data_IF_268523589906
#
_entry.id   IF_268523589906
#
_cell.length_a   1.000
_cell.length_b   1.000
_cell.length_c   1.000
_cell.angle_alpha   90.00
_cell.angle_beta   90.00
_cell.angle_gamma   90.00
#
_symmetry.space_group_name_H-M   'P 1'
#
loop_
_entity.id
_entity.type
_entity.pdbx_description
1 polymer ?
#
# COMPACT_ATOMS: atom_id res chain seq x y z
N UNK A 1 -20.70 -9.88 -20.56
CA UNK A 1 -20.49 -9.08 -19.54
C UNK A 1 -19.03 -9.19 -18.91
N UNK A 2 -18.08 -9.19 -19.29
CA UNK A 2 -16.69 -9.49 -18.44
C UNK A 2 -15.23 -8.72 -18.93
N UNK A 3 -16.19 -7.03 -18.31
CA UNK A 3 -15.60 -5.79 -18.63
C UNK A 3 -15.13 -4.73 -16.94
N UNK A 4 -14.51 -5.21 -16.04
CA UNK A 4 -13.96 -4.16 -15.05
C UNK A 4 -13.25 -5.08 -13.79
N UNK A 5 -11.82 -5.61 -14.60
CA UNK A 5 -10.50 -5.91 -14.29
C UNK A 5 -9.67 -4.64 -13.48
N UNK A 6 -10.14 -3.73 -13.58
CA UNK A 6 -9.19 -2.77 -13.13
C UNK A 6 -9.57 -1.67 -11.91
N UNK A 7 -10.38 -2.72 -10.96
CA UNK A 7 -11.12 -2.03 -9.45
C UNK A 7 -11.55 -3.74 -8.93
N UNK A 8 -10.30 -4.28 -8.89
CA UNK A 8 -10.84 -5.46 -8.44
C UNK A 8 -10.54 -4.95 -6.57
N UNK A 9 -10.89 -3.87 -6.32
CA UNK A 9 -11.18 -4.23 -4.75
C UNK A 9 -12.12 -5.23 -4.24
N UNK A 10 -11.03 -6.29 -3.54
CA UNK A 10 -11.74 -7.15 -2.75
C UNK A 10 -13.69 -6.76 -2.17
N UNK A 11 -14.27 -7.27 -2.74
CA UNK A 11 -16.05 -6.61 -2.51
C UNK A 11 -15.94 -8.16 -2.17
N UNK A 12 -16.38 -8.55 -0.77
CA UNK A 12 -16.61 -9.19 0.02
C UNK A 12 -18.37 -9.35 -0.11
N UNK A 13 -19.17 -9.10 -0.66
CA UNK A 13 -20.47 -9.82 -0.17
C UNK A 13 -20.47 -10.83 0.10
N UNK A 14 -21.56 -10.67 1.51
CA UNK A 14 -21.85 -11.37 1.99
C UNK A 14 -22.02 -12.82 2.59
N UNK A 15 -21.99 -13.12 3.88
CA UNK A 15 -22.10 -15.10 3.95
C UNK A 15 -21.19 -15.66 4.84
N UNK A 16 -21.01 -14.88 5.82
CA UNK A 16 -20.33 -16.06 6.60
C UNK A 16 -21.49 -17.27 7.26
N UNK A 17 -21.23 -18.60 5.74
CA UNK A 17 -21.45 -19.09 6.09
C UNK A 17 -20.16 -20.28 6.97
N UNK A 18 -20.48 -20.87 8.26
CA UNK A 18 -19.62 -21.39 9.10
C UNK A 18 -19.69 -23.15 8.49
N UNK A 19 -18.67 -23.10 7.30
CA UNK A 19 -18.42 -24.78 7.34
C UNK A 19 -16.65 -24.91 7.91
N UNK A 20 -16.85 -25.63 8.51
CA UNK A 20 -15.68 -26.53 9.50
C UNK A 20 -14.51 -26.63 8.30
N UNK A 21 -13.57 -25.63 8.67
CA UNK A 21 -12.60 -26.05 8.01
C UNK A 21 -12.25 -27.65 7.44
N UNK A 22 -12.17 -28.47 6.28
CA UNK A 22 -11.68 -29.67 6.00
C UNK A 22 -10.16 -29.15 6.25
N UNK A 23 -9.01 -29.27 7.23
CA UNK A 23 -7.97 -29.12 7.18
C UNK A 23 -7.34 -29.92 5.92
N UNK A 24 -6.41 -29.10 5.24
CA UNK A 24 -5.37 -29.67 4.38
C UNK A 24 -4.53 -30.16 4.37
N UNK A 25 -4.23 -31.31 4.41
CA UNK A 25 -3.17 -31.93 5.10
C UNK A 25 -1.55 -31.39 4.80
N UNK A 26 -1.24 -30.61 3.47
CA UNK A 26 -0.59 -29.76 2.52
C UNK A 26 -0.99 -28.30 2.88
N UNK A 27 -0.56 -27.75 3.93
CA UNK A 27 -0.89 -26.14 3.56
C UNK A 27 0.40 -25.27 3.19
N UNK A 28 0.48 -24.44 2.03
CA UNK A 28 1.27 -23.89 1.27
C UNK A 28 1.89 -22.94 2.75
N UNK A 29 3.54 -23.00 2.79
CA UNK A 29 3.94 -22.44 3.69
C UNK A 29 5.02 -20.66 3.02
N UNK A 30 4.64 -19.74 3.92
CA UNK A 30 4.93 -18.53 3.37
C UNK A 30 6.05 -17.75 3.65
N UNK A 31 7.17 -17.56 3.59
CA UNK A 31 7.94 -16.47 3.45
C UNK A 31 8.61 -15.70 3.37
N UNK A 32 8.11 -14.47 4.08
CA UNK A 32 8.90 -13.27 3.62
C UNK A 32 10.59 -12.74 3.55
N UNK A 33 10.54 -11.76 1.93
CA UNK A 33 11.78 -11.48 1.66
C UNK A 33 12.43 -11.01 2.46
N UNK A 34 13.88 -11.16 2.03
CA UNK A 34 15.12 -11.02 3.32
C UNK A 34 14.78 -9.14 2.36
N UNK A 35 15.03 -8.43 3.77
CA UNK A 35 15.41 -7.03 3.52
C UNK A 35 16.95 -6.97 2.79
N UNK A 36 16.92 -5.32 2.99
CA UNK A 36 18.43 -5.15 1.73
C UNK A 36 18.81 -3.75 2.32
N UNK A 37 17.60 -3.49 3.35
CA UNK A 37 18.70 -1.81 4.13
C UNK A 37 19.62 -2.74 5.02
N UNK A 38 20.33 -1.86 5.62
CA UNK A 38 21.77 -2.03 7.15
C UNK A 38 20.97 -2.65 8.08
N UNK A 39 19.34 -2.04 8.45
CA UNK A 39 18.63 -1.87 9.16
C UNK A 39 17.99 -3.14 9.77
N UNK A 40 17.85 -3.67 11.24
CA UNK A 40 16.95 -4.61 11.72
C UNK A 40 15.10 -3.82 11.68
N UNK A 41 14.75 -4.75 11.75
CA UNK A 41 12.99 -3.77 11.52
C UNK A 41 12.41 -4.17 12.76
N UNK A 42 11.95 -3.27 13.30
CA UNK A 42 10.77 -3.04 14.17
C UNK A 42 9.59 -2.58 14.00
N UNK A 43 8.25 -3.49 14.53
CA UNK A 43 7.14 -3.11 14.12
C UNK A 43 6.04 -2.47 15.56
N UNK A 44 4.90 -2.00 15.25
CA UNK A 44 4.04 -1.61 16.47
C UNK A 44 2.35 -1.49 16.32
N UNK A 45 1.43 -1.99 15.99
CA UNK A 45 0.39 -1.17 16.06
C UNK A 45 -0.18 -0.19 16.90
N UNK A 46 -0.98 1.01 16.30
CA UNK A 46 -1.51 2.06 17.18
C UNK A 46 -2.77 2.17 16.71
N UNK A 47 -4.15 1.14 17.59
CA UNK A 47 -5.43 1.94 17.40
C UNK A 47 -5.40 3.44 17.52
N UNK A 48 -6.10 3.92 16.95
CA UNK A 48 -6.45 6.03 16.55
C UNK A 48 -7.51 6.02 16.48
N UNK A 49 -8.16 6.80 17.33
CA UNK A 49 -9.42 7.62 17.45
C UNK A 49 -9.43 8.86 17.71
N UNK A 50 -9.68 9.39 15.73
CA UNK A 50 -10.20 10.50 15.66
C UNK A 50 -11.40 11.02 15.87
N UNK A 51 -11.51 11.85 17.12
CA UNK A 51 -12.49 12.67 18.45
C UNK A 51 -13.04 13.75 17.54
N UNK A 52 -12.64 14.35 16.55
CA UNK A 52 -12.97 15.62 15.81
C UNK A 52 -13.78 15.09 14.56
N UNK A 53 -13.74 14.12 13.80
CA UNK A 53 -14.40 13.57 12.69
C UNK A 53 -15.59 12.73 13.05
N UNK A 54 -16.57 12.63 12.72
CA UNK A 54 -17.40 11.30 12.74
C UNK A 54 -17.00 10.83 11.63
N UNK A 55 -17.07 9.29 11.44
CA UNK A 55 -16.67 8.00 10.58
C UNK A 55 -17.66 8.76 9.48
N UNK A 56 -17.06 8.74 8.28
CA UNK A 56 -18.13 9.21 7.34
C UNK A 56 -19.32 7.88 6.58
N UNK A 57 -18.62 6.28 6.78
CA UNK A 57 -19.41 5.59 6.45
C UNK A 57 -20.38 4.98 7.34
N UNK A 58 -20.10 5.32 8.91
CA UNK A 58 -21.31 5.25 10.28
C UNK A 58 -21.13 6.44 10.74
N UNK A 59 -22.03 7.57 10.51
CA UNK A 59 -21.95 9.11 11.27
C UNK A 59 -22.01 8.61 12.61
N UNK A 60 -23.06 7.60 13.23
CA UNK A 60 -22.92 7.51 14.71
C UNK A 60 -21.59 7.38 15.69
N UNK A 61 -20.32 6.90 14.56
CA UNK A 61 -19.59 6.97 15.88
C UNK A 61 -18.28 7.45 15.45
N UNK A 62 -17.38 7.65 15.95
CA UNK A 62 -16.23 8.62 16.07
C UNK A 62 -15.05 7.42 14.94
N UNK A 63 -14.35 8.54 13.75
CA UNK A 63 -13.23 8.02 12.85
C UNK A 63 -12.29 7.82 13.88
N UNK A 64 -11.91 6.07 13.79
CA UNK A 64 -11.35 5.07 13.95
C UNK A 64 -10.50 4.22 13.02
N UNK A 65 -9.36 4.66 13.14
CA UNK A 65 -8.19 3.44 12.23
C UNK A 65 -7.34 2.74 12.81
N UNK A 66 -6.49 1.53 11.98
CA UNK A 66 -5.28 0.40 12.67
C UNK A 66 -4.06 1.44 11.69
N UNK A 67 -3.41 1.74 12.47
CA UNK A 67 -1.97 2.02 11.81
C UNK A 67 -0.84 1.09 12.42
N UNK A 68 0.32 0.45 11.47
CA UNK A 68 0.90 -0.20 11.82
C UNK A 68 2.25 0.89 11.51
N UNK A 69 3.19 1.37 12.28
CA UNK A 69 4.44 1.98 12.78
C UNK A 69 5.13 0.98 12.41
N UNK A 70 6.20 1.12 11.42
CA UNK A 70 7.49 -0.36 10.85
C UNK A 70 8.93 0.99 10.78
N UNK A 71 9.81 0.96 11.72
CA UNK A 71 10.60 1.38 11.95
C UNK A 71 12.33 0.66 12.29
N UNK A 72 13.27 1.44 11.99
CA UNK A 72 14.90 1.19 12.33
C UNK A 72 14.44 0.52 13.67
N UNK A 73 14.82 -0.81 14.08
CA UNK A 73 15.34 -1.58 15.05
C UNK A 73 16.30 -1.39 15.47
N UNK A 74 16.81 -1.35 17.19
CA UNK A 74 18.49 -1.37 17.69
C UNK A 74 18.80 -2.53 17.27
N UNK A 75 20.07 -2.70 17.25
CA UNK A 75 20.17 -4.25 16.31
C UNK A 75 20.71 -5.64 17.03
N UNK A 76 20.41 -5.19 18.41
CA UNK A 76 20.83 -5.86 19.25
C UNK A 76 19.09 -6.19 20.26
N UNK A 77 17.93 -5.59 19.42
CA UNK A 77 16.69 -6.26 19.61
C UNK A 77 16.18 -7.56 19.62
N UNK A 78 15.55 -8.33 20.10
CA UNK A 78 15.32 -9.71 20.14
C UNK A 78 13.96 -9.80 20.43
N UNK A 79 12.92 -10.09 19.15
CA UNK A 79 11.72 -9.72 19.95
C UNK A 79 10.60 -10.67 19.19
N UNK A 80 9.96 -11.47 19.31
CA UNK A 80 8.82 -12.06 18.51
C UNK A 80 9.00 -11.72 17.02
N UNK A 81 8.80 -12.05 15.92
CA UNK A 81 7.97 -11.54 14.22
C UNK A 81 6.73 -11.75 14.67
N UNK A 82 6.49 -10.24 13.63
CA UNK A 82 4.97 -9.81 13.62
C UNK A 82 4.76 -10.81 13.08
N UNK A 83 3.91 -11.07 12.95
CA UNK A 83 2.58 -12.15 11.93
C UNK A 83 2.26 -11.58 10.48
N UNK A 84 2.01 -12.46 9.09
CA UNK A 84 1.69 -11.61 8.23
C UNK A 84 0.60 -10.63 8.25
N UNK A 85 -0.36 -11.60 8.41
CA UNK A 85 -1.75 -11.51 8.99
C UNK A 85 -2.32 -11.47 10.21
N UNK A 86 -2.66 -11.36 11.05
CA UNK A 86 -3.43 -11.09 12.11
C UNK A 86 -4.86 -12.23 11.88
N UNK A 87 -5.32 -12.90 13.04
CA UNK A 87 -6.08 -14.08 13.05
C UNK A 87 -7.04 -14.13 11.84
N UNK A 88 -7.87 -12.82 12.37
CA UNK A 88 -9.19 -12.05 12.06
C UNK A 88 -8.59 -11.82 10.32
N UNK A 89 -7.59 -11.17 10.24
CA UNK A 89 -7.11 -10.95 8.85
C UNK A 89 -7.11 -12.27 7.87
N UNK A 90 -6.32 -13.13 8.39
CA UNK A 90 -6.30 -14.50 7.67
C UNK A 90 -7.18 -14.65 6.97
N UNK A 91 -8.26 -15.03 8.04
CA UNK A 91 -9.85 -15.39 7.53
C UNK A 91 -10.35 -14.76 6.14
N UNK A 92 -10.42 -13.56 6.48
CA UNK A 92 -10.81 -12.65 5.57
C UNK A 92 -10.18 -13.17 4.00
N UNK A 93 -8.40 -12.86 4.00
CA UNK A 93 -7.42 -12.75 2.79
C UNK A 93 -7.73 -14.23 2.19
N UNK A 94 -8.61 -15.33 3.30
CA UNK A 94 -7.67 -16.69 2.96
C UNK A 94 -8.92 -17.15 1.61
N UNK A 95 -10.46 -15.96 2.68
CA UNK A 95 -11.76 -16.59 1.93
C UNK A 95 -11.79 -15.70 0.76
N UNK A 96 -11.03 -14.57 0.14
CA UNK A 96 -10.88 -14.03 -0.68
C UNK A 96 -9.97 -14.49 -1.89
N UNK A 97 -8.54 -14.99 -1.39
CA UNK A 97 -8.17 -15.87 -2.32
C UNK A 97 -8.77 -17.25 -2.86
N UNK A 98 -9.63 -17.76 -2.15
CA UNK A 98 -10.48 -19.10 -2.87
C UNK A 98 -11.80 -18.68 -3.24
N UNK A 99 -11.94 -17.49 -3.83
CA UNK A 99 -12.57 -16.95 -5.32
C UNK A 99 -12.21 -17.66 -6.23
N UNK A 100 -13.48 -18.02 -7.11
CA UNK A 100 -12.73 -18.62 -8.30
C UNK A 100 -12.63 -17.76 -9.43
N UNK A 101 -12.80 -16.82 -8.92
CA UNK A 101 -12.56 -14.92 -9.93
C UNK A 101 -11.18 -14.74 -9.45
N UNK A 102 -10.80 -15.26 -8.80
CA UNK A 102 -9.19 -14.79 -7.90
C UNK A 102 -8.49 -16.01 -8.36
N UNK A 103 -7.58 -16.93 -7.16
CA UNK A 103 -6.58 -17.82 -7.27
C UNK A 103 -7.82 -19.03 -7.24
N UNK A 104 -9.01 -19.26 -6.82
CA UNK A 104 -9.88 -20.58 -6.57
C UNK A 104 -9.23 -21.02 -5.95
N UNK A 105 -7.83 -20.87 -4.81
CA UNK A 105 -7.90 -21.61 -3.65
C UNK A 105 -8.86 -22.38 -2.54
N UNK A 106 -8.97 -23.44 -2.36
CA UNK A 106 -9.91 -23.97 -1.20
C UNK A 106 -9.24 -23.57 0.01
N UNK A 107 -10.04 -22.94 1.10
CA UNK A 107 -9.85 -21.93 2.06
C UNK A 107 -9.24 -23.14 2.66
N UNK A 108 -8.06 -21.98 3.64
CA UNK A 108 -6.96 -23.35 4.49
C UNK A 108 -5.79 -23.76 3.64
N UNK A 109 -5.67 -23.52 2.40
CA UNK A 109 -4.49 -24.11 1.36
C UNK A 109 -3.64 -22.95 2.05
N UNK A 110 -3.26 -22.33 2.99
CA UNK A 110 -1.92 -21.61 3.02
C UNK A 110 -2.07 -21.47 4.57
N UNK A 111 -1.09 -21.92 5.34
CA UNK A 111 -0.58 -21.79 7.02
C UNK A 111 -0.25 -20.35 7.36
N UNK A 112 -1.56 -19.34 7.60
CA UNK A 112 -0.96 -17.92 7.60
C UNK A 112 -0.91 -17.94 8.87
N UNK A 113 -0.94 -18.69 10.40
CA UNK A 113 -0.41 -18.94 11.33
C UNK A 113 1.44 -18.75 11.31
N UNK A 114 2.06 -19.55 10.25
CA UNK A 114 3.29 -19.60 10.60
C UNK A 114 3.81 -18.46 9.68
N UNK A 115 2.79 -17.92 8.83
CA UNK A 115 3.66 -16.82 8.29
C UNK A 115 4.03 -15.96 8.77
N UNK A 116 5.13 -15.11 8.83
CA UNK A 116 5.99 -13.95 9.66
C UNK A 116 6.61 -12.99 8.99
N UNK A 117 6.60 -11.78 8.67
CA UNK A 117 7.23 -10.55 8.19
C UNK A 117 8.47 -10.91 8.77
N UNK A 118 9.18 -9.66 8.38
CA UNK A 118 10.76 -9.27 9.04
C UNK A 118 10.99 -8.56 10.04
N UNK A 119 9.70 -7.78 10.61
CA UNK A 119 9.86 -6.56 11.82
C UNK A 119 8.95 -7.67 13.06
N UNK A 120 10.00 -7.09 13.75
CA UNK A 120 9.95 -7.43 15.43
C UNK A 120 8.85 -6.66 16.06
N UNK A 121 8.14 -7.14 16.97
CA UNK A 121 6.76 -6.82 17.90
C UNK A 121 7.48 -5.68 18.75
N UNK A 122 7.05 -4.61 18.71
CA UNK A 122 7.72 -3.80 20.11
C UNK A 122 9.14 -3.69 20.59
N UNK A 123 10.10 -4.09 19.94
CA UNK A 123 11.78 -3.98 20.40
C UNK A 123 11.80 -2.32 19.92
N UNK A 124 13.01 -2.07 20.87
CA UNK A 124 13.08 -0.48 20.73
C UNK A 124 13.61 0.01 19.09
N UNK A 125 13.27 1.07 19.25
CA UNK A 125 13.99 1.44 17.78
C UNK A 125 15.53 2.15 17.77
N UNK A 126 15.92 2.33 16.56
CA UNK A 126 17.63 2.08 16.39
C UNK A 126 17.79 3.75 17.31
N UNK A 127 19.31 3.66 17.59
CA UNK A 127 19.86 5.06 18.22
C UNK A 127 20.22 5.64 17.22
N UNK A 128 20.27 7.32 17.53
CA UNK A 128 21.15 8.19 16.48
C UNK A 128 19.82 9.23 15.92
N UNK A 129 20.62 9.47 15.09
CA UNK A 129 19.35 10.77 14.52
C UNK A 129 18.09 10.39 13.72
N UNK A 130 16.78 10.83 14.18
CA UNK A 130 15.90 10.59 13.85
C UNK A 130 15.81 10.26 12.21
N UNK A 131 14.98 9.53 11.60
CA UNK A 131 14.41 9.15 10.48
C UNK A 131 13.40 9.74 9.82
N UNK A 132 13.34 10.12 8.41
CA UNK A 132 12.06 10.08 8.01
C UNK A 132 11.13 9.57 7.91
N UNK A 133 9.93 10.37 7.59
CA UNK A 133 8.62 9.40 7.63
C UNK A 133 8.37 9.10 6.53
N UNK A 134 7.48 7.67 6.13
CA UNK A 134 7.01 7.50 5.03
C UNK A 134 5.43 7.08 5.09
N UNK A 135 4.18 7.89 5.08
CA UNK A 135 3.21 7.34 4.98
C UNK A 135 2.42 6.41 4.09
N UNK A 136 2.37 5.17 4.04
CA UNK A 136 2.01 4.00 3.26
C UNK A 136 -0.22 4.20 3.29
N UNK A 137 -0.27 3.72 1.83
CA UNK A 137 -1.88 3.82 1.67
C UNK A 137 -2.00 2.37 0.82
N UNK A 138 -2.86 1.79 1.03
CA UNK A 138 -3.44 0.58 -0.12
C UNK A 138 -4.38 1.05 -1.06
N UNK A 139 -4.80 0.07 -1.97
CA UNK A 139 -5.55 0.55 -3.05
C UNK A 139 -6.80 0.48 -2.30
N UNK A 140 -8.07 0.51 -3.37
CA UNK A 140 -9.46 0.46 -2.62
C UNK A 140 -9.51 -0.70 -2.37
N UNK A 141 -10.05 -1.21 -1.41
CA UNK A 141 -10.63 -2.27 -0.59
C UNK A 141 -9.45 -2.93 0.04
N UNK A 142 -8.09 -2.53 -0.44
CA UNK A 142 -7.02 -3.44 0.03
C UNK A 142 -7.04 -3.14 1.97
N UNK A 143 -6.45 -4.27 2.22
CA UNK A 143 -5.77 -4.23 3.68
C UNK A 143 -4.47 -3.74 3.32
N UNK A 144 -4.11 -2.74 4.58
CA UNK A 144 -2.26 -2.74 5.00
C UNK A 144 -1.50 -3.81 5.12
N UNK A 145 -1.61 -4.79 5.47
CA UNK A 145 -0.96 -6.12 5.48
C UNK A 145 -0.17 -6.51 4.63
N UNK A 146 -1.20 -6.38 3.39
CA UNK A 146 -0.85 -6.80 2.24
C UNK A 146 0.21 -6.20 1.39
N UNK A 147 0.89 -5.54 2.21
CA UNK A 147 2.20 -4.45 1.37
C UNK A 147 3.09 -5.01 2.25
N UNK A 148 3.35 -5.29 2.90
CA UNK A 148 4.13 -5.44 4.06
C UNK A 148 6.19 -5.87 3.82
N UNK A 149 6.32 -6.31 2.42
CA UNK A 149 6.96 -6.28 1.73
C UNK A 149 8.27 -5.32 1.59
N UNK A 150 7.21 -3.96 0.58
CA UNK A 150 7.86 -2.85 0.48
C UNK A 150 7.80 -1.95 1.89
N UNK A 151 7.31 -2.22 2.96
CA UNK A 151 7.25 -1.41 4.17
C UNK A 151 8.48 -1.81 5.16
N UNK A 152 8.48 -3.01 5.21
CA UNK A 152 9.65 -3.80 5.73
C UNK A 152 10.92 -3.54 5.41
N UNK A 153 10.95 -3.59 3.73
CA UNK A 153 12.33 -3.26 3.09
C UNK A 153 12.61 -1.53 3.52
N UNK A 154 11.52 -0.73 3.14
CA UNK A 154 11.76 0.79 3.36
C UNK A 154 12.40 1.22 4.77
N UNK A 155 11.70 0.42 6.00
CA UNK A 155 12.09 0.82 6.82
C UNK A 155 13.71 -0.05 7.54
N UNK A 156 13.73 -1.08 6.97
CA UNK A 156 15.21 -1.21 6.55
C UNK A 156 16.07 -0.58 5.83
N UNK A 157 16.07 0.66 5.41
CA UNK A 157 17.00 1.31 4.72
C UNK A 157 16.97 2.80 5.19
N UNK A 158 16.06 2.73 6.80
CA UNK A 158 16.33 3.79 7.69
C UNK A 158 15.09 4.92 7.83
N UNK A 159 13.78 4.13 7.24
CA UNK A 159 12.49 4.87 7.37
C UNK A 159 11.79 4.84 8.54
N UNK A 160 10.65 5.74 9.10
CA UNK A 160 9.61 5.15 9.71
C UNK A 160 8.55 5.05 8.83
N UNK A 161 7.98 4.16 8.49
CA UNK A 161 6.99 3.96 7.74
C UNK A 161 5.50 3.42 8.39
N UNK A 162 4.68 4.40 8.04
CA UNK A 162 3.16 4.21 8.24
C UNK A 162 2.33 3.93 7.81
N UNK A 163 1.80 2.71 7.77
CA UNK A 163 0.59 2.31 7.11
C UNK A 163 -0.56 1.98 7.48
N UNK A 164 -1.15 2.79 6.61
CA UNK A 164 -3.38 3.26 7.28
C UNK A 164 -3.83 1.88 6.81
N UNK A 165 -4.81 1.25 7.23
CA UNK A 165 -6.26 0.66 6.96
C UNK A 165 -7.09 1.38 6.84
N UNK A 166 -8.14 1.92 5.94
CA UNK A 166 -8.80 3.05 5.93
C UNK A 166 -10.63 1.95 6.60
N UNK A 167 -10.58 2.62 7.31
CA UNK A 167 -11.81 1.60 8.47
C UNK A 167 -12.98 1.85 7.41
N UNK A 168 -13.60 0.67 7.22
CA UNK A 168 -15.10 0.32 6.34
C UNK A 168 -14.77 0.67 5.22
N UNK A 169 -13.62 0.67 4.66
CA UNK A 169 -13.34 0.74 3.13
C UNK A 169 -12.41 -0.52 2.64
N UNK A 170 -11.64 -0.45 3.33
CA UNK A 170 -10.67 -1.67 3.40
C UNK A 170 -11.73 -2.85 3.87
N UNK A 171 -11.10 -4.02 3.17
CA UNK A 171 -11.76 -5.11 2.81
C UNK A 171 -12.03 -5.79 4.63
N UNK A 172 -11.16 -5.62 5.52
CA UNK A 172 -11.32 -6.00 6.84
C UNK A 172 -10.26 -4.64 7.39
N UNK A 173 -10.53 -4.95 9.12
CA UNK A 173 -9.86 -4.14 10.02
C UNK A 173 -10.06 -4.67 10.95
N UNK A 174 -8.88 -5.26 11.57
CA UNK A 174 -8.49 -5.99 13.10
C UNK A 174 -8.50 -5.38 14.06
N UNK A 175 -8.87 -4.54 14.88
CA UNK A 175 -8.97 -3.60 15.82
C UNK A 175 -8.49 -4.32 17.67
N UNK A 176 -8.02 -4.10 18.51
CA UNK A 176 -7.49 -4.47 19.82
C UNK A 176 -8.87 -5.33 20.27
N UNK A 177 -8.43 -6.72 21.01
CA UNK A 177 -9.52 -7.17 21.23
C UNK A 177 -10.42 -8.29 19.97
N UNK A 178 -9.51 -8.67 18.77
CA UNK A 178 -9.79 -9.71 17.70
C UNK A 178 -11.76 -8.71 17.13
N UNK A 179 -11.79 -7.67 17.26
CA UNK A 179 -12.97 -6.85 16.90
C UNK A 179 -12.24 -6.59 15.45
N UNK A 180 -13.29 -7.25 14.88
CA UNK A 180 -13.09 -7.54 12.95
C UNK A 180 -14.33 -6.54 12.75
N UNK A 181 -13.77 -5.13 12.02
CA UNK A 181 -14.72 -4.13 10.97
C UNK A 181 -14.63 -4.66 9.90
N UNK A 182 -15.59 -4.78 8.63
CA UNK A 182 -15.60 -5.06 7.80
C UNK A 182 -16.15 -3.89 6.48
N UNK A 183 -15.54 -4.07 5.50
CA UNK A 183 -16.15 -2.98 4.69
C UNK A 183 -17.44 -2.92 4.48
N UNK A 184 -17.62 -1.63 4.20
CA UNK A 184 -19.51 -1.14 3.79
C UNK A 184 -19.60 -1.64 2.39
N UNK A 185 -20.91 -1.83 1.84
CA UNK A 185 -21.12 -2.40 0.73
C UNK A 185 -20.41 -1.01 -0.61
N UNK A 186 -20.03 -1.49 -1.65
CA UNK A 186 -19.52 0.09 -2.07
C UNK A 186 -20.45 0.75 -2.53
N UNK A 187 -20.40 1.61 -2.90
CA UNK A 187 -21.68 2.53 -3.47
C UNK A 187 -21.28 2.86 -5.25
N UNK A 188 -22.27 3.61 -5.65
CA UNK A 188 -21.46 3.34 -7.22
C UNK A 188 -21.51 5.31 -7.13
N UNK A 189 -20.27 5.07 -8.58
CA UNK A 189 -20.31 6.71 -9.05
C UNK A 189 -19.03 7.15 -8.34
N UNK A 190 -18.67 8.75 -8.51
CA UNK A 190 -17.38 9.28 -8.68
C UNK A 190 -17.98 9.54 -6.93
N UNK A 191 -19.30 10.26 -6.63
CA UNK A 191 -19.32 10.42 -5.48
C UNK A 191 -19.03 9.94 -4.13
N UNK A 192 -18.99 8.47 -4.38
CA UNK A 192 -18.86 7.45 -3.44
C UNK A 192 -16.91 7.35 -3.40
N UNK A 193 -16.38 7.34 -4.89
CA UNK A 193 -15.07 7.49 -4.76
C UNK A 193 -14.49 8.66 -4.17
N UNK A 194 -14.92 9.70 -3.94
CA UNK A 194 -14.93 11.17 -3.59
C UNK A 194 -14.74 11.00 -2.50
N UNK A 195 -16.12 10.71 -1.54
CA UNK A 195 -16.12 10.27 -0.15
C UNK A 195 -15.24 9.24 0.23
N UNK A 196 -14.66 8.08 -0.02
CA UNK A 196 -13.51 7.69 0.48
C UNK A 196 -12.06 8.27 0.15
N UNK A 197 -12.03 9.06 -1.08
CA UNK A 197 -10.66 10.57 -1.08
C UNK A 197 -10.32 10.84 -0.05
N UNK A 198 -11.57 11.84 0.24
CA UNK A 198 -11.56 13.00 1.71
C UNK A 198 -11.41 12.25 3.02
N UNK A 199 -12.23 10.70 3.10
CA UNK A 199 -11.58 9.89 4.24
C UNK A 199 -10.31 9.58 4.37
N UNK A 200 -9.79 8.94 3.38
CA UNK A 200 -8.44 8.84 3.17
C UNK A 200 -7.26 9.96 3.51
N UNK A 201 -7.47 11.21 2.86
CA UNK A 201 -7.45 12.57 3.27
C UNK A 201 -7.14 12.78 4.43
N UNK A 202 -8.09 12.74 4.96
CA UNK A 202 -8.00 13.33 6.56
C UNK A 202 -8.00 12.32 7.45
N UNK A 203 -7.73 11.09 7.24
CA UNK A 203 -6.94 10.14 7.67
C UNK A 203 -5.28 10.27 7.48
N UNK A 204 -4.73 10.29 7.09
CA UNK A 204 -3.23 10.82 6.53
C UNK A 204 -2.89 12.16 7.07
N UNK A 205 -3.78 13.19 7.06
CA UNK A 205 -3.27 14.03 8.23
C UNK A 205 -3.60 13.99 9.71
N UNK A 206 -4.47 13.22 10.01
CA UNK A 206 -5.00 12.90 11.60
C UNK A 206 -4.01 12.17 11.71
N UNK A 207 -3.12 10.27 11.28
CA UNK A 207 -2.19 10.26 11.56
C UNK A 207 -1.00 10.73 11.49
N UNK A 208 -0.73 12.02 10.75
CA UNK A 208 0.28 13.04 10.89
C UNK A 208 0.23 13.81 12.14
N UNK A 209 -0.86 14.36 12.49
CA UNK A 209 -0.75 15.34 13.84
C UNK A 209 -0.55 13.78 15.57
N UNK A 210 -0.68 12.77 15.03
CA UNK A 210 -1.16 11.59 16.08
C UNK A 210 0.68 11.41 16.09
N UNK A 211 1.48 11.19 14.81
CA UNK A 211 2.78 11.07 15.00
C UNK A 211 3.72 12.23 15.62
N UNK A 212 3.06 13.51 15.45
CA UNK A 212 3.69 14.74 15.63
C UNK A 212 3.40 14.76 18.01
N UNK A 213 1.93 14.18 18.37
CA UNK A 213 2.07 13.76 19.63
C UNK A 213 3.19 12.77 19.97
N UNK A 214 3.58 11.73 19.44
CA UNK A 214 4.26 10.53 20.06
C UNK A 214 5.74 11.52 19.99
N UNK A 215 6.28 12.09 18.83
CA UNK A 215 7.35 12.64 18.96
C UNK A 215 7.72 13.84 20.11
N UNK A 216 6.36 13.93 21.13
CA UNK A 216 6.42 14.88 22.17
C UNK A 216 6.15 14.24 23.17
N UNK A 217 6.29 12.64 23.18
CA UNK A 217 6.12 12.02 24.24
C UNK A 217 4.76 11.56 24.78
N UNK A 218 3.87 12.10 24.03
CA UNK A 218 2.41 11.54 24.23
C UNK A 218 1.93 10.10 23.47
N UNK A 219 1.50 9.64 24.16
CA UNK A 219 0.86 8.12 23.95
C UNK A 219 -0.50 8.40 23.05
N UNK A 220 -0.81 8.38 21.72
CA UNK A 220 -2.06 8.59 21.41
C UNK A 220 -2.88 7.23 21.54
N UNK A 221 -2.31 5.88 21.32
CA UNK A 221 -2.78 4.58 21.29
C UNK A 221 -4.38 4.95 21.78
N UNK A 222 -5.35 4.25 21.49
CA UNK A 222 -6.48 4.19 22.56
C UNK A 222 -6.61 3.45 23.38
N UNK A 223 -5.93 2.10 23.60
CA UNK A 223 -5.98 1.40 24.70
C UNK A 223 -4.99 1.49 25.83
N UNK A 224 -3.86 2.65 25.13
CA UNK A 224 -2.57 2.88 25.98
C UNK A 224 -1.81 2.14 26.04
N UNK A 225 -1.75 1.05 24.90
CA UNK A 225 -0.37 0.22 24.97
C UNK A 225 1.00 0.82 24.30
N UNK A 226 1.76 0.77 25.37
CA UNK A 226 3.46 1.10 25.62
C UNK A 226 3.42 1.11 24.43
N UNK A 227 3.98 2.20 23.97
CA UNK A 227 5.11 2.19 22.45
C UNK A 227 6.51 2.29 22.35
N UNK A 228 6.82 1.04 21.99
CA UNK A 228 8.60 1.10 21.20
C UNK A 228 9.45 1.34 22.19
N UNK A 229 10.40 1.64 22.76
CA UNK A 229 11.18 2.32 23.58
C UNK A 229 12.38 3.36 22.26
N UNK A 230 12.21 4.51 22.54
CA UNK A 230 12.71 5.31 21.08
C UNK A 230 12.24 5.89 20.10
N UNK A 231 10.69 5.19 20.14
CA UNK A 231 9.87 5.58 18.96
C UNK A 231 9.63 6.70 18.98
N UNK A 232 9.63 7.59 19.66
CA UNK A 232 9.35 9.22 19.62
C UNK A 232 10.33 9.69 19.27
N UNK A 233 11.80 9.42 19.65
CA UNK A 233 12.84 10.47 19.21
C UNK A 233 13.42 9.81 17.66
N UNK A 234 12.88 8.73 17.24
CA UNK A 234 13.38 7.94 16.14
C UNK A 234 12.22 8.97 14.51
N UNK A 235 11.46 9.93 15.41
CA UNK A 235 10.43 10.53 14.31
C UNK A 235 11.10 11.78 13.55
N UNK A 236 11.41 11.94 12.70
CA UNK A 236 11.63 13.59 11.87
C UNK A 236 10.19 14.01 11.28
N UNK A 237 9.35 14.50 12.03
CA UNK A 237 8.60 14.92 11.09
C UNK A 237 8.67 16.48 10.26
N UNK A 238 10.13 16.34 10.26
CA UNK A 238 10.58 17.54 9.27
C UNK A 238 11.08 16.89 7.63
N UNK A 239 10.79 16.06 7.82
CA UNK A 239 11.31 14.79 6.32
C UNK A 239 9.71 13.84 6.24
N UNK A 240 8.68 14.13 5.34
CA UNK A 240 7.62 13.17 5.23
C UNK A 240 7.51 13.01 3.82
N UNK A 241 7.52 11.81 3.63
CA UNK A 241 7.01 10.97 2.68
C UNK A 241 5.76 10.42 2.31
N UNK A 242 4.50 10.37 1.26
CA UNK A 242 3.38 9.78 1.19
C UNK A 242 3.72 8.76 -0.03
N UNK A 243 3.21 7.01 0.00
CA UNK A 243 2.91 6.65 -1.15
C UNK A 243 1.70 5.92 -1.03
N UNK A 244 1.74 5.20 -2.26
CA UNK A 244 1.22 4.00 -2.03
C UNK A 244 0.45 3.15 -3.15
N UNK A 245 -0.22 2.65 -3.24
CA UNK A 245 -0.74 1.23 -4.98
C UNK A 245 -2.42 1.93 -4.97
N UNK A 246 -2.41 1.95 -6.28
CA UNK A 246 -3.91 2.05 -6.76
C UNK A 246 -4.20 3.43 -6.40
N UNK A 247 -5.58 3.41 -5.47
CA UNK A 247 -6.17 4.42 -5.27
C UNK A 247 -5.62 5.37 -3.94
N UNK A 248 -4.51 4.78 -2.78
CA UNK A 248 -3.39 5.00 -1.93
C UNK A 248 -1.99 5.70 -3.08
N UNK A 249 -2.25 5.59 -4.07
CA UNK A 249 -1.22 6.49 -4.60
C UNK A 249 -1.88 7.76 -4.73
N UNK A 250 -3.23 7.95 -5.26
CA UNK A 250 -3.75 8.83 -5.54
C UNK A 250 -4.03 9.27 -4.30
N UNK A 251 -4.53 9.03 -3.58
CA UNK A 251 -4.35 9.36 -1.73
C UNK A 251 -3.21 10.45 -1.71
N UNK A 252 -2.00 9.91 -1.82
CA UNK A 252 -0.84 10.22 -1.27
C UNK A 252 -0.72 11.19 -2.12
N UNK A 253 -0.63 11.60 -3.78
CA UNK A 253 -0.76 12.67 -4.17
C UNK A 253 -1.85 14.13 -3.41
N UNK A 254 -2.93 13.64 -3.77
CA UNK A 254 -4.00 14.26 -2.92
C UNK A 254 -4.17 15.04 -1.57
N UNK A 255 -3.55 14.38 -0.82
CA UNK A 255 -3.71 14.71 0.55
C UNK A 255 -2.11 16.28 0.20
N UNK A 256 -1.51 15.27 -0.61
CA UNK A 256 -0.14 16.64 -0.80
C UNK A 256 -0.47 18.08 -1.28
N UNK A 257 -1.75 17.87 -1.68
CA UNK A 257 -2.49 19.39 -2.15
C UNK A 257 -2.70 19.90 -0.72
N UNK A 258 -3.31 19.05 -0.15
CA UNK A 258 -4.14 19.83 0.79
C UNK A 258 -3.56 19.60 2.38
N UNK A 259 -2.06 19.51 2.26
CA UNK A 259 -1.12 19.34 3.58
C UNK A 259 0.38 19.11 3.24
N UNK A 260 0.99 20.51 3.44
CA UNK A 260 2.49 21.24 3.17
C UNK A 260 3.15 19.97 4.11
N UNK A 261 3.17 19.63 4.91
CA UNK A 261 4.31 18.86 5.62
C UNK A 261 4.64 17.52 4.98
N UNK A 262 4.04 16.88 3.93
CA UNK A 262 4.96 15.84 3.06
C UNK A 262 5.37 16.21 1.98
N UNK A 263 6.53 16.00 2.00
CA UNK A 263 7.48 16.86 1.14
C UNK A 263 7.64 16.30 -0.42
N UNK A 264 7.69 14.61 -0.67
CA UNK A 264 7.48 13.81 -1.89
C UNK A 264 6.44 12.90 -1.92
N UNK A 265 6.30 12.60 -3.07
CA UNK A 265 5.22 11.62 -3.25
C UNK A 265 5.41 10.72 -4.38
N UNK A 266 5.05 9.03 -4.18
CA UNK A 266 4.95 8.44 -5.06
C UNK A 266 3.26 7.55 -5.19
N UNK A 267 3.12 7.54 -6.38
CA UNK A 267 1.76 6.80 -6.87
C UNK A 267 2.07 5.36 -7.64
N UNK A 268 2.00 4.33 -6.99
CA UNK A 268 2.04 2.97 -7.99
C UNK A 268 0.90 2.49 -8.27
N UNK A 269 0.87 3.33 -9.58
CA UNK A 269 -0.53 2.43 -10.39
C UNK A 269 -1.75 2.69 -10.32
N UNK A 270 -1.71 4.13 -9.71
CA UNK A 270 -2.91 3.94 -9.41
C UNK A 270 -3.50 5.21 -10.36
N UNK A 271 -4.70 5.16 -10.75
CA UNK A 271 -5.42 6.41 -11.00
C UNK A 271 -5.74 7.84 -10.19
N UNK A 272 -5.80 8.94 -11.30
CA UNK A 272 -5.50 10.11 -10.00
C UNK A 272 -7.02 10.57 -10.10
N UNK A 273 -8.29 10.20 -10.23
CA UNK A 273 -9.34 10.19 -10.58
C UNK A 273 -10.31 9.67 -10.01
N UNK A 274 -11.65 9.94 -9.63
CA UNK A 274 -12.88 9.29 -8.91
C UNK A 274 -13.52 8.68 -9.63
N UNK A 275 -13.74 9.40 -11.41
CA UNK A 275 -13.73 8.37 -12.12
C UNK A 275 -12.94 8.63 -13.20
N UNK A 276 -12.50 8.01 -13.61
CA UNK A 276 -10.82 7.87 -15.09
C UNK A 276 -11.21 7.85 -16.27
N UNK A 277 -12.73 7.57 -16.44
CA UNK A 277 -12.74 7.90 -17.93
C UNK A 277 -12.62 7.00 -18.71
N UNK A 278 -12.20 5.50 -18.36
CA UNK A 278 -12.14 4.16 -19.28
C UNK A 278 -13.36 2.97 -18.67
N UNK A 279 -13.84 2.76 -20.00
CA UNK A 279 -13.59 2.91 -21.53
C UNK A 279 -13.22 4.17 -22.34
N UNK A 280 -12.80 4.80 -23.37
CA UNK A 280 -12.84 5.94 -23.93
C UNK A 280 -14.51 6.54 -23.97
N UNK A 281 -15.26 7.41 -23.35
CA UNK A 281 -16.57 7.93 -23.32
C UNK A 281 -16.92 8.00 -22.33
N UNK A 282 -16.65 7.42 -20.82
CA UNK A 282 -16.79 7.13 -19.91
C UNK A 282 -17.02 8.35 -18.99
N UNK A 283 -17.48 8.64 -17.54
CA UNK A 283 -17.12 9.57 -16.86
C UNK A 283 -15.70 9.86 -16.33
N UNK A 284 -14.95 10.82 -16.44
CA UNK A 284 -13.82 11.62 -16.28
C UNK A 284 -14.22 12.83 -15.15
N UNK A 285 -13.84 12.56 -13.73
CA UNK A 285 -13.57 13.52 -12.21
C UNK A 285 -12.24 13.54 -12.00
N UNK A 286 -11.48 14.31 -12.65
CA UNK A 286 -10.05 14.40 -11.64
C UNK A 286 -10.01 14.62 -10.23
N UNK A 287 -8.65 14.62 -9.96
CA UNK A 287 -8.61 14.75 -8.36
C UNK A 287 -8.33 16.01 -8.60
N UNK A 288 -8.09 17.10 -7.30
CA UNK A 288 -6.99 18.37 -6.96
C UNK A 288 -5.84 18.17 -8.02
N UNK A 289 -5.00 16.93 -7.23
CA UNK A 289 -3.64 16.85 -7.03
C UNK A 289 -3.83 16.61 -8.79
N UNK A 290 -4.85 16.28 -9.66
CA UNK A 290 -4.41 15.92 -10.97
C UNK A 290 -4.91 17.54 -11.36
N UNK A 291 -5.98 18.34 -11.15
CA UNK A 291 -6.27 19.38 -12.01
C UNK A 291 -5.22 21.04 -11.49
N UNK A 292 -4.35 20.71 -10.35
CA UNK A 292 -3.58 21.63 -10.09
C UNK A 292 -2.30 21.44 -10.24
N UNK A 293 -1.71 20.12 -9.93
CA UNK A 293 -0.15 19.19 -10.15
C UNK A 293 0.33 19.54 -8.76
N UNK A 294 1.21 19.37 -8.72
CA UNK A 294 2.26 19.89 -7.55
C UNK A 294 3.67 20.62 -7.68
N UNK A 295 3.85 21.69 -6.90
CA UNK A 295 5.20 21.81 -6.60
C UNK A 295 6.58 21.41 -5.91
N UNK A 296 6.15 20.23 -5.70
CA UNK A 296 7.13 19.01 -4.72
C UNK A 296 7.40 17.62 -5.89
N UNK A 297 8.41 17.22 -5.25
CA UNK A 297 8.78 15.79 -5.91
C UNK A 297 7.51 14.94 -6.46
N UNK A 298 7.08 14.42 -7.25
CA UNK A 298 6.37 13.19 -7.29
C UNK A 298 6.52 12.48 -8.37
N UNK A 299 6.26 10.50 -8.00
CA UNK A 299 6.75 9.64 -8.50
C UNK A 299 5.90 8.78 -9.25
N UNK A 300 5.56 8.89 -10.68
CA UNK A 300 4.33 7.89 -11.43
C UNK A 300 5.30 6.45 -11.52
N UNK A 301 4.80 5.20 -11.17
CA UNK A 301 5.83 3.70 -11.34
C UNK A 301 4.03 3.53 -11.65
N UNK A 302 3.98 3.06 -12.82
CA UNK A 302 2.80 2.26 -14.01
C UNK A 302 2.80 1.06 -14.15
N UNK A 303 2.05 0.26 -14.11
CA UNK A 303 2.26 -1.62 -14.60
C UNK A 303 1.92 -1.74 -15.94
N UNK A 304 2.05 -2.65 -16.46
CA UNK A 304 1.51 -3.02 -17.92
C UNK A 304 -0.20 -4.11 -17.88
N UNK A 305 -0.60 -3.94 -18.21
CA UNK A 305 -2.41 -4.92 -18.21
C UNK A 305 -2.37 -4.99 -19.52
N UNK A 306 -3.55 -5.51 -20.06
CA UNK A 306 -4.52 -5.34 -21.05
C UNK A 306 -5.91 -5.15 -20.99
N UNK A 307 -6.14 -4.92 -22.11
CA UNK A 307 -7.85 -4.36 -22.25
C UNK A 307 -8.87 -5.79 -22.61
N UNK A 308 -9.72 -5.73 -22.70
CA UNK A 308 -10.97 -6.58 -22.52
C UNK A 308 -10.81 -7.62 -24.44
N UNK A 309 -10.11 -6.78 -24.95
CA UNK A 309 -9.81 -7.59 -26.10
C UNK A 309 -8.69 -8.15 -26.33
N UNK A 310 -7.72 -8.09 -25.19
CA UNK A 310 -6.13 -8.77 -25.27
C UNK A 310 -5.00 -7.72 -25.56
N UNK A 311 -5.46 -6.23 -26.45
CA UNK A 311 -4.54 -5.55 -26.44
C UNK A 311 -3.67 -4.59 -25.41
N UNK A 312 -2.28 -5.04 -25.39
CA UNK A 312 -1.68 -4.57 -24.35
C UNK A 312 -1.49 -2.75 -24.15
N UNK A 313 -2.34 -2.68 -22.54
CA UNK A 313 -2.16 -1.40 -22.42
C UNK A 313 -0.83 -1.06 -21.39
N UNK A 314 -0.68 0.50 -21.44
CA UNK A 314 0.75 0.73 -20.59
C UNK A 314 0.37 1.95 -19.50
N UNK A 315 0.28 1.70 -18.21
CA UNK A 315 -0.43 2.81 -17.41
C UNK A 315 0.78 3.99 -17.15
N UNK A 316 0.49 4.86 -18.46
CA UNK A 316 1.59 5.83 -18.57
C UNK A 316 1.10 7.36 -18.62
N UNK A 317 1.51 8.66 -18.39
CA UNK A 317 1.44 9.78 -18.84
C UNK A 317 1.16 9.55 -20.44
N UNK A 318 1.37 8.54 -21.28
CA UNK A 318 1.98 9.07 -22.40
C UNK A 318 0.53 8.14 -23.14
N UNK A 319 -0.28 7.52 -22.49
CA UNK A 319 -1.77 6.17 -22.60
C UNK A 319 -3.04 7.22 -21.82
N UNK A 320 -3.26 8.58 -22.80
CA UNK A 320 -4.33 9.52 -21.30
C UNK A 320 -5.69 8.62 -22.24
N UNK A 321 -5.92 7.70 -23.80
CA UNK A 321 -7.39 6.96 -23.89
C UNK A 321 -7.41 5.97 -22.86
N UNK A 322 -6.33 5.67 -21.71
CA UNK A 322 -5.98 4.65 -20.80
C UNK A 322 -6.77 5.19 -19.49
N UNK A 323 -5.78 5.91 -19.28
CA UNK A 323 -5.79 6.88 -17.77
C UNK A 323 -5.20 8.56 -18.31
N UNK A 324 -6.32 9.24 -18.45
CA UNK A 324 -6.42 10.65 -18.80
C UNK A 324 -5.41 11.06 -17.46
N UNK A 325 -6.08 10.56 -16.45
CA UNK A 325 -5.57 11.57 -15.03
C UNK A 325 -3.97 11.97 -15.08
N UNK A 326 -3.22 10.95 -15.63
CA UNK A 326 -1.84 10.67 -15.77
C UNK A 326 -0.99 11.63 -16.31
N UNK A 327 -1.78 12.19 -17.87
CA UNK A 327 -1.70 12.75 -18.59
C UNK A 327 -1.90 14.16 -18.04
N UNK A 328 -2.67 14.54 -17.72
CA UNK A 328 -3.23 15.89 -17.19
C UNK A 328 -2.67 16.27 -15.94
N UNK A 329 -1.92 14.93 -15.21
CA UNK A 329 -1.28 15.42 -13.94
C UNK A 329 0.02 16.09 -14.41
N UNK A 330 0.65 15.05 -15.54
CA UNK A 330 1.92 15.39 -16.11
C UNK A 330 2.41 16.95 -16.90
N UNK A 331 1.08 17.31 -17.24
CA UNK A 331 1.31 18.56 -17.79
C UNK A 331 1.04 19.64 -16.61
N UNK A 332 0.34 19.11 -15.55
CA UNK A 332 0.35 20.16 -14.52
C UNK A 332 1.26 20.35 -13.14
N UNK A 333 2.23 19.15 -13.33
CA UNK A 333 2.66 19.15 -12.29
C UNK A 333 4.39 20.02 -12.71
N UNK A 334 4.81 20.89 -11.87
CA UNK A 334 5.48 21.91 -11.32
C UNK A 334 7.58 21.62 -10.89
N UNK A 335 6.90 20.53 -9.47
CA UNK A 335 7.98 19.86 -9.12
C UNK A 335 8.37 18.72 -9.89
N UNK A 336 9.80 18.18 -9.69
CA UNK A 336 9.98 17.17 -9.97
C UNK A 336 9.00 15.92 -10.66
N UNK A 337 9.68 15.11 -11.18
CA UNK A 337 8.65 13.87 -11.67
C UNK A 337 9.61 13.08 -12.29
N UNK A 338 9.11 12.10 -12.37
CA UNK A 338 9.24 11.42 -13.39
C UNK A 338 8.40 9.53 -13.08
N UNK A 339 7.97 9.27 -14.64
CA UNK A 339 6.81 8.12 -15.13
C UNK A 339 7.63 7.12 -15.38
N UNK A 340 7.50 5.98 -14.59
CA UNK A 340 8.14 4.73 -15.06
C UNK A 340 7.22 4.04 -14.85
N UNK A 341 7.29 2.96 -16.28
CA UNK A 341 7.01 1.47 -16.21
C UNK A 341 7.68 0.30 -16.36
N UNK A 342 7.25 -0.48 -15.50
CA UNK A 342 7.60 -1.70 -14.75
C UNK A 342 7.08 -2.96 -15.63
N UNK A 343 7.99 -3.37 -16.49
CA UNK A 343 7.34 -3.85 -18.05
C UNK A 343 7.99 -5.41 -17.42
N UNK A 344 7.69 -6.67 -18.60
CA UNK A 344 7.83 -7.86 -18.23
C UNK A 344 6.80 -8.59 -17.82
N UNK A 345 5.31 -8.11 -18.46
CA UNK A 345 4.48 -8.48 -18.13
C UNK A 345 3.73 -8.03 -16.72
N UNK A 346 3.86 -7.19 -16.21
CA UNK A 346 3.55 -6.83 -14.77
C UNK A 346 2.01 -7.04 -14.82
N UNK A 347 1.18 -6.73 -13.82
CA UNK A 347 -0.02 -6.39 -13.71
C UNK A 347 -0.42 -5.02 -12.52
N UNK A 348 -1.29 -4.87 -12.38
CA UNK A 348 -1.81 -3.98 -11.09
C UNK A 348 -1.27 -4.58 -9.78
N UNK A 349 -1.32 -5.87 -9.62
CA UNK A 349 -1.26 -6.19 -8.27
C UNK A 349 0.00 -6.84 -7.98
N UNK A 350 1.21 -6.46 -9.26
CA UNK A 350 2.51 -6.82 -9.07
C UNK A 350 2.61 -5.47 -7.95
N UNK A 351 2.20 -4.64 -7.86
CA UNK A 351 2.97 -4.07 -6.43
C UNK A 351 2.28 -4.10 -5.46
N UNK A 352 1.50 -5.37 -4.76
CA UNK A 352 1.36 -5.82 -3.56
C UNK A 352 1.81 -7.30 -3.43
N UNK A 353 2.19 -7.40 -1.88
CA UNK A 353 2.16 -9.07 -1.55
C UNK A 353 1.95 -10.26 -2.25
N UNK A 354 0.97 -9.85 -3.26
CA UNK A 354 0.32 -10.92 -4.23
C UNK A 354 1.98 -11.50 -5.22
N UNK A 355 2.35 -10.63 -5.31
CA UNK A 355 3.53 -10.79 -6.17
C UNK A 355 4.51 -11.87 -5.67
N UNK A 356 4.65 -11.90 -4.23
CA UNK A 356 5.50 -12.65 -3.33
C UNK A 356 4.79 -14.28 -2.96
N UNK A 357 3.77 -14.06 -2.54
CA UNK A 357 2.54 -15.10 -1.73
C UNK A 357 2.20 -16.21 -3.49
N UNK A 358 1.48 -15.37 -3.99
CA UNK A 358 1.52 -16.48 -5.51
C UNK A 358 2.44 -17.26 -5.73
N UNK A 359 3.65 -16.78 -5.83
CA UNK A 359 4.97 -17.67 -6.41
C UNK A 359 4.73 -18.57 -5.67
N UNK A 360 4.61 -19.02 -4.37
CA UNK A 360 4.64 -20.05 -3.64
C UNK A 360 3.84 -20.91 -3.26
N UNK A 361 3.18 -20.43 -3.23
CA UNK A 361 1.65 -21.29 -4.01
C UNK A 361 2.13 -22.35 -5.05
N UNK A 362 2.95 -22.31 -5.76
CA UNK A 362 3.68 -23.47 -7.00
C UNK A 362 2.63 -24.04 -7.92
N UNK A 363 2.16 -25.26 -7.62
CA UNK A 363 1.25 -25.92 -8.72
C UNK A 363 -0.35 -26.28 -8.12
N UNK A 364 -0.74 -24.76 -7.00
CA UNK A 364 -1.59 -25.23 -6.34
C UNK A 364 -2.66 -23.94 -7.02
N UNK A 365 -1.86 -23.00 -7.71
CA UNK A 365 -2.56 -21.88 -8.87
C UNK A 365 -1.97 -22.76 -9.60
N UNK A 366 -3.21 -22.36 -10.63
CA UNK A 366 -3.65 -22.71 -11.98
C UNK A 366 -2.93 -21.61 -13.21
N UNK A 367 -1.41 -21.88 -13.82
CA UNK A 367 -0.72 -20.93 -14.40
C UNK A 367 -1.55 -19.87 -14.93
N UNK A 368 -2.68 -19.51 -15.38
CA UNK A 368 -3.84 -18.88 -16.13
C UNK A 368 -4.33 -17.88 -15.00
N UNK A 369 -4.23 -18.44 -13.91
CA UNK A 369 -4.83 -17.51 -12.94
C UNK A 369 -3.53 -16.52 -12.16
N UNK A 370 -2.48 -17.30 -11.92
CA UNK A 370 -1.22 -16.53 -11.58
C UNK A 370 -0.76 -15.76 -12.60
N UNK A 371 -1.39 -15.80 -13.39
CA UNK A 371 -0.55 -14.92 -14.98
C UNK A 371 -1.70 -13.48 -14.92
N UNK A 372 -3.02 -13.67 -14.41
CA UNK A 372 -4.08 -12.73 -14.38
C UNK A 372 -4.01 -11.96 -13.09
N UNK A 373 -3.19 -12.56 -12.42
CA UNK A 373 -3.41 -11.53 -10.82
C UNK A 373 -1.81 -11.13 -10.53
N UNK A 374 -0.68 -12.03 -11.12
CA UNK A 374 0.64 -11.14 -10.94
C UNK A 374 1.20 -11.10 -11.78
N UNK A 375 0.59 -10.75 -13.05
CA UNK A 375 1.40 -11.14 -14.71
C UNK A 375 2.51 -12.06 -14.85
N UNK A 376 3.58 -12.33 -15.78
CA UNK A 376 4.44 -13.09 -16.13
C UNK A 376 5.93 -12.74 -15.65
N UNK A 377 6.00 -11.41 -15.34
CA UNK A 377 6.93 -10.39 -14.68
C UNK A 377 7.68 -11.52 -13.77
N UNK A 378 9.37 -11.51 -13.74
CA UNK A 378 9.54 -12.47 -12.97
C UNK A 378 9.33 -11.55 -11.29
N UNK A 379 8.75 -12.17 -9.87
CA UNK A 379 8.50 -11.31 -9.23
C UNK A 379 9.62 -11.25 -8.15
N UNK A 380 11.12 -11.94 -8.29
CA UNK A 380 11.90 -11.25 -7.64
C UNK A 380 12.25 -9.88 -8.48
N UNK A 381 12.58 -10.05 -10.00
CA UNK A 381 12.89 -8.63 -10.56
C UNK A 381 11.98 -7.38 -9.88
N UNK A 382 10.24 -7.74 -9.83
CA UNK A 382 9.73 -6.87 -9.81
C UNK A 382 9.76 -6.15 -8.84
N UNK A 383 9.90 -6.56 -7.24
CA UNK A 383 10.41 -6.91 -6.11
C UNK A 383 11.55 -6.04 -5.83
N UNK A 384 12.68 -6.52 -6.57
CA UNK A 384 13.96 -5.70 -6.55
C UNK A 384 13.71 -4.33 -7.23
N UNK A 385 13.00 -4.09 -8.03
CA UNK A 385 13.49 -2.33 -8.80
C UNK A 385 12.10 -1.68 -7.90
N UNK A 386 10.80 -2.16 -7.21
CA UNK A 386 10.04 -1.80 -6.78
C UNK A 386 10.51 -0.76 -5.34
N UNK A 387 11.44 -1.98 -4.80
CA UNK A 387 12.17 -1.86 -3.27
C UNK A 387 13.51 -0.58 -3.69
N UNK A 388 14.32 -0.85 -4.73
CA UNK A 388 15.27 -0.02 -5.63
C UNK A 388 15.01 1.54 -5.69
N UNK A 389 13.38 1.99 -6.97
CA UNK A 389 13.22 3.14 -6.81
C UNK A 389 12.51 3.75 -6.15
N UNK A 390 11.62 3.02 -5.14
CA UNK A 390 11.05 4.00 -3.89
C UNK A 390 12.14 4.07 -3.29
N UNK A 391 13.17 3.52 -2.83
CA UNK A 391 14.16 3.96 -1.35
C UNK A 391 15.05 4.82 -2.41
N UNK A 392 15.52 5.02 -3.93
CA UNK A 392 15.77 6.00 -4.20
C UNK A 392 15.48 7.13 -4.22
N UNK A 393 14.08 7.37 -4.17
CA UNK A 393 13.41 8.65 -4.52
C UNK A 393 13.25 9.27 -3.43
N UNK A 394 12.60 8.35 -2.26
CA UNK A 394 12.94 9.19 -0.74
C UNK A 394 14.56 9.14 0.05
N UNK A 395 15.50 8.56 -0.78
CA UNK A 395 16.82 9.05 0.08
C UNK A 395 17.28 10.33 -0.89
N UNK A 396 16.52 10.58 -2.52
CA UNK A 396 16.80 12.07 -3.00
C UNK A 396 16.31 12.91 -2.53
N UNK A 397 15.08 13.06 -2.32
CA UNK A 397 14.31 13.96 -1.78
C UNK A 397 13.85 14.33 -0.41
N UNK A 398 14.15 13.60 0.16
CA UNK A 398 14.07 12.98 1.44
C UNK A 398 15.44 13.36 2.92
N UNK A 399 16.43 12.53 2.01
CA UNK A 399 17.87 12.68 2.39
C UNK A 399 18.83 13.38 1.99
N UNK A 400 18.31 13.81 0.61
CA UNK A 400 19.39 14.71 0.03
C UNK A 400 20.61 13.78 -0.52
N UNK A 401 20.47 12.22 -0.91
CA UNK A 401 20.94 11.24 -0.75
C UNK A 401 21.32 10.64 -2.87
N UNK A 402 21.77 11.25 -3.30
CA UNK A 402 21.55 10.86 -5.08
C UNK A 402 21.62 9.48 -5.19
N UNK A 403 21.36 8.34 -5.64
CA UNK A 403 21.87 7.18 -6.08
C UNK A 403 22.18 6.95 -7.55
N UNK A 404 21.43 8.13 -8.08
CA UNK A 404 21.74 8.08 -9.62
C UNK A 404 20.98 6.97 -10.27
N UNK A 405 19.88 6.57 -9.87
CA UNK A 405 18.90 6.05 -10.39
C UNK A 405 18.18 6.57 -11.46
N UNK A 406 17.65 7.71 -11.07
CA UNK A 406 17.22 8.63 -12.27
C UNK A 406 17.59 9.73 -13.00
N UNK A 407 18.79 8.88 -13.23
CA UNK A 407 19.69 9.33 -14.23
C UNK A 407 19.23 8.79 -15.83
N UNK A 408 18.32 7.46 -15.61
CA UNK A 408 18.19 7.07 -17.11
C UNK A 408 17.93 5.28 -16.47
N UNK A 409 17.80 4.45 -17.89
CA UNK A 409 17.65 2.93 -17.83
C UNK A 409 18.74 2.35 -16.86
N UNK A 410 18.28 1.40 -16.00
CA UNK A 410 19.75 0.84 -15.28
C UNK A 410 19.51 -0.19 -16.23
N UNK A 411 20.65 -1.12 -15.94
CA UNK A 411 21.02 -2.54 -16.63
C UNK A 411 20.97 -3.48 -15.39
N UNK A 412 20.38 -3.11 -14.05
CA UNK A 412 20.43 -3.73 -12.62
C UNK A 412 18.88 -3.99 -12.68
N UNK A 413 18.04 -3.35 -13.46
CA UNK A 413 16.17 -2.88 -13.71
C UNK A 413 15.82 -3.03 -14.80
N UNK A 414 16.51 -3.84 -15.56
CA UNK A 414 16.00 -3.86 -17.10
C UNK A 414 14.44 -3.61 -17.61
N UNK A 415 13.80 -4.13 -16.48
CA UNK A 415 12.62 -4.21 -16.57
C UNK A 415 12.05 -2.50 -16.10
N UNK A 416 12.07 -1.55 -15.85
CA UNK A 416 11.72 -0.25 -15.78
C UNK A 416 12.47 0.65 -16.91
N UNK A 417 11.07 0.76 -17.58
CA UNK A 417 11.21 1.70 -18.77
C UNK A 417 11.30 3.20 -17.96
N UNK A 418 12.13 4.12 -18.51
CA UNK A 418 11.72 5.60 -18.05
C UNK A 418 10.81 6.40 -19.04
N UNK A 419 9.33 6.81 -18.68
CA UNK A 419 8.35 7.30 -20.43
C UNK A 419 8.88 8.99 -19.91
N UNK A 420 9.31 9.27 -21.46
CA UNK A 420 9.82 10.75 -21.83
C UNK A 420 8.31 11.67 -22.16
#
# INVERSE_FOLDING_TARGET
MRGSALIAGLALAGGLATAAPAVAADQAKLTAPALTGPYEVGTTDLHLVDLSRPDPWKPERRRELMATVTYPADRFADGPRAPWLTPGMSAVIDQALSGEDYLGLPVGSIDWASAKRRAEIGVPAAHGAPKPIALFSPGFGGPRETYSAIVDDLASRGYVVVSLSHTYESAAVEFPGSRLETAVPPGEGPDFMKKALDARVGDFRFVLDQLARIGRGENPDAEKRQLPRGLGWSLDLSRVGAYGHSYGGFTSGETMVHDRRIDAGINLDGAMATAFGYPPGSAYVPGEVTKRGLDRPFLLMGAEGVDENGKPLEHTHKQPDFDRSWADFWANQRGWKRDLLLRGGSTHMAYSDLQIVVPQLGSRVAPEKREAVIGTIDPRRSLAAQRDYIGAFFDLHLKGRDRHLFDGESPRHPNIDFIE
#
